data_IF_607175673175
#
_entry.id   IF_607175673175
#
_cell.length_a   1.000
_cell.length_b   1.000
_cell.length_c   1.000
_cell.angle_alpha   90.00
_cell.angle_beta   90.00
_cell.angle_gamma   90.00
#
_symmetry.space_group_name_H-M   'P 1'
#
loop_
_entity.id
_entity.type
_entity.pdbx_description
1 polymer ?
#
# COMPACT_ATOMS: atom_id res chain seq x y z
N UNK A 1 -11.11 19.03 10.24
CA UNK A 1 -12.66 18.76 9.52
C UNK A 1 -13.61 17.65 10.29
N UNK A 2 -15.08 17.69 10.62
CA UNK A 2 -15.80 17.12 11.29
C UNK A 2 -16.23 15.50 10.78
N UNK A 3 -16.14 14.59 11.65
CA UNK A 3 -15.93 13.42 10.50
C UNK A 3 -17.31 13.26 10.51
N UNK A 4 -18.65 14.06 10.58
CA UNK A 4 -20.52 14.03 10.12
C UNK A 4 -20.15 14.46 8.84
N UNK A 5 -19.17 14.59 7.87
CA UNK A 5 -19.27 15.37 6.85
C UNK A 5 -18.12 14.58 5.94
N UNK A 6 -17.58 13.38 5.88
CA UNK A 6 -17.38 12.40 5.02
C UNK A 6 -17.73 11.21 5.79
N UNK A 7 -17.56 10.44 4.47
CA UNK A 7 -17.73 8.67 4.83
C UNK A 7 -16.67 7.92 4.64
N UNK A 8 -15.61 7.16 5.31
CA UNK A 8 -14.97 6.24 4.59
C UNK A 8 -15.42 5.04 4.13
N UNK A 9 -15.12 4.71 2.85
CA UNK A 9 -15.23 3.91 2.01
C UNK A 9 -13.55 2.94 2.00
N UNK A 10 -14.51 1.66 3.31
CA UNK A 10 -13.55 0.76 3.10
C UNK A 10 -13.32 -1.14 2.95
N UNK A 11 -14.76 -0.84 1.76
CA UNK A 11 -15.04 -1.78 1.18
C UNK A 11 -13.98 -1.94 -0.17
N UNK A 12 -13.76 -0.99 -0.46
CA UNK A 12 -12.21 -0.84 -1.52
C UNK A 12 -11.02 -1.13 -1.15
N UNK A 13 -10.27 -1.41 -2.05
CA UNK A 13 -8.80 -1.39 -1.94
C UNK A 13 -8.26 -0.62 -3.31
N UNK A 14 -7.61 0.48 -2.71
CA UNK A 14 -7.57 1.17 -2.07
C UNK A 14 -9.32 1.98 -1.31
N UNK A 15 -8.98 2.25 -0.13
CA UNK A 15 -10.24 3.10 1.04
C UNK A 15 -10.01 4.26 0.49
N UNK A 16 -11.15 5.05 0.42
CA UNK A 16 -11.26 6.49 -0.30
C UNK A 16 -12.01 6.96 1.24
N UNK A 17 -11.80 8.39 1.35
CA UNK A 17 -12.64 9.22 1.78
C UNK A 17 -13.43 10.38 1.00
N UNK A 18 -14.61 9.94 1.24
CA UNK A 18 -15.70 10.31 0.29
C UNK A 18 -16.57 11.68 1.14
N UNK A 19 -16.74 12.77 0.77
CA UNK A 19 -17.90 13.66 1.11
C UNK A 19 -19.35 13.07 0.92
N UNK A 20 -19.91 13.52 1.53
CA UNK A 20 -20.94 13.24 1.93
C UNK A 20 -21.92 14.49 0.86
N UNK A 21 -23.30 14.09 0.57
CA UNK A 21 -23.84 14.76 -0.17
C UNK A 21 -24.34 16.02 0.36
N UNK A 22 -23.95 17.40 -0.44
CA UNK A 22 -24.47 18.68 0.43
C UNK A 22 -23.32 18.97 0.80
N UNK A 23 -21.89 18.34 1.27
CA UNK A 23 -21.01 18.84 1.50
C UNK A 23 -19.55 19.40 0.56
N UNK A 24 -19.08 20.57 1.28
CA UNK A 24 -17.63 20.98 0.42
C UNK A 24 -16.58 21.05 0.98
N UNK A 25 -15.78 20.43 0.21
CA UNK A 25 -14.05 20.64 0.89
C UNK A 25 -13.98 22.20 2.23
N UNK A 26 -12.78 22.02 2.83
CA UNK A 26 -12.89 23.30 3.48
C UNK A 26 -12.15 24.36 2.62
N UNK A 27 -12.42 25.63 2.69
CA UNK A 27 -11.85 26.76 2.19
C UNK A 27 -10.71 27.44 2.97
N UNK A 28 -10.48 28.12 2.63
CA UNK A 28 -8.99 28.87 3.39
C UNK A 28 -8.09 27.64 3.56
N UNK A 29 -7.29 27.23 3.03
CA UNK A 29 -6.45 26.18 3.14
C UNK A 29 -5.13 26.57 3.54
N UNK A 30 -3.93 26.71 4.29
CA UNK A 30 -2.72 27.07 3.80
C UNK A 30 -2.32 26.31 2.56
N UNK A 31 -1.45 27.31 2.19
CA UNK A 31 -0.88 26.78 0.89
C UNK A 31 0.00 25.54 0.59
N UNK A 32 0.41 25.26 1.45
CA UNK A 32 0.95 23.85 1.92
C UNK A 32 0.50 23.20 3.32
N UNK A 33 0.75 21.96 3.04
CA UNK A 33 -0.06 20.68 3.98
C UNK A 33 -1.63 21.04 4.35
N UNK A 34 -2.25 21.48 3.69
CA UNK A 34 -3.65 22.70 3.85
C UNK A 34 -4.38 21.19 4.21
N UNK A 35 -4.11 20.22 4.07
CA UNK A 35 -4.90 19.03 4.49
C UNK A 35 -4.21 17.82 4.77
N UNK A 36 -4.50 17.39 6.27
CA UNK A 36 -3.65 15.84 6.98
C UNK A 36 -4.64 15.27 7.27
N UNK A 37 -4.54 13.66 6.73
CA UNK A 37 -5.22 12.21 7.02
C UNK A 37 -4.55 11.74 7.97
N UNK A 38 -4.69 11.24 8.88
CA UNK A 38 -4.09 10.52 10.01
C UNK A 38 -5.32 9.24 10.18
N UNK A 39 -4.69 8.04 9.51
CA UNK A 39 -5.36 6.59 9.59
C UNK A 39 -4.24 5.32 10.10
N UNK A 40 -5.19 4.39 10.58
CA UNK A 40 -4.45 3.26 10.66
C UNK A 40 -4.41 2.36 10.00
N UNK A 41 -3.55 1.57 8.96
CA UNK A 41 -3.49 0.26 7.96
C UNK A 41 -2.67 -0.42 8.30
N UNK A 42 -3.39 -1.61 8.00
CA UNK A 42 -2.91 -2.80 8.01
C UNK A 42 -4.00 -4.28 8.27
N UNK A 43 -3.71 -5.07 8.02
CA UNK A 43 -4.22 -6.93 8.25
C UNK A 43 -5.09 -6.48 9.73
N UNK A 44 -4.42 -5.93 10.63
CA UNK A 44 -5.20 -6.34 12.20
C UNK A 44 -4.31 -6.11 13.00
N UNK A 45 -3.98 -6.09 14.55
CA UNK A 45 -2.88 -6.02 15.63
C UNK A 45 -2.47 -7.33 15.88
N UNK A 46 -2.38 -8.56 15.55
CA UNK A 46 -2.13 -9.73 15.59
C UNK A 46 -1.24 -10.32 14.47
N UNK A 47 0.09 -10.88 14.52
CA UNK A 47 0.83 -11.74 13.49
C UNK A 47 -0.44 -12.68 12.67
N UNK A 48 -1.10 -13.37 13.21
CA UNK A 48 -2.73 -13.94 13.18
C UNK A 48 -3.31 -13.16 11.93
N UNK A 49 -3.45 -11.62 12.20
CA UNK A 49 -4.01 -11.13 11.04
C UNK A 49 -3.60 -11.26 9.44
N UNK A 50 -2.52 -11.61 9.43
CA UNK A 50 -1.63 -11.40 8.45
C UNK A 50 -1.41 -12.68 7.76
N UNK A 51 -2.05 -12.29 6.35
CA UNK A 51 -2.62 -13.76 5.19
C UNK A 51 -1.79 -14.96 5.48
N UNK A 52 -1.47 -15.87 5.20
CA UNK A 52 -0.64 -17.24 5.36
C UNK A 52 0.31 -16.98 4.10
N UNK A 53 -0.16 -17.00 3.14
CA UNK A 53 0.74 -16.89 1.93
C UNK A 53 1.44 -15.69 1.55
N UNK A 54 1.74 -14.77 2.05
CA UNK A 54 2.52 -13.49 2.97
C UNK A 54 3.89 -14.32 3.95
N UNK A 55 2.96 -14.79 4.76
CA UNK A 55 3.87 -15.24 5.41
C UNK A 55 5.07 -15.96 5.30
N UNK A 56 4.07 -16.83 4.29
CA UNK A 56 5.38 -17.70 3.32
C UNK A 56 6.09 -17.46 2.67
N UNK A 57 5.54 -16.12 2.01
CA UNK A 57 6.20 -15.46 0.91
C UNK A 57 7.43 -15.08 1.59
N UNK A 58 7.27 -14.34 2.51
CA UNK A 58 8.37 -13.76 3.54
C UNK A 58 9.32 -14.68 3.95
N UNK A 59 9.24 -16.26 4.49
CA UNK A 59 9.81 -16.85 5.34
C UNK A 59 11.07 -17.49 3.39
N UNK A 60 10.09 -17.17 2.41
CA UNK A 60 10.88 -18.31 1.45
C UNK A 60 12.11 -16.83 0.71
N UNK A 61 11.56 -15.42 0.81
CA UNK A 61 12.41 -14.46 0.92
C UNK A 61 13.83 -14.36 1.49
N UNK A 62 13.28 -14.55 3.35
CA UNK A 62 14.12 -14.70 4.12
C UNK A 62 15.86 -15.55 4.25
N UNK A 63 14.87 -17.34 3.24
CA UNK A 63 15.84 -17.86 3.55
C UNK A 63 16.57 -17.76 2.12
N UNK A 64 15.39 -17.13 1.19
CA UNK A 64 16.73 -16.41 -0.36
C UNK A 64 18.06 -15.34 0.27
N UNK A 65 17.74 -14.39 0.92
CA UNK A 65 19.11 -13.51 1.56
C UNK A 65 19.74 -14.29 2.69
N UNK A 66 19.45 -14.87 3.32
CA UNK A 66 19.92 -16.17 4.61
C UNK A 66 21.24 -16.61 3.72
N UNK A 67 21.01 -17.34 2.32
CA UNK A 67 22.03 -17.81 1.41
C UNK A 67 23.02 -17.18 0.73
N UNK A 68 22.11 -16.28 0.35
CA UNK A 68 23.00 -15.20 -0.68
C UNK A 68 23.50 -13.95 0.24
N UNK A 69 23.64 -13.81 1.27
CA UNK A 69 24.09 -13.11 2.10
C UNK A 69 25.75 -12.08 1.89
N UNK A 70 26.75 -13.10 0.89
CA UNK A 70 27.72 -12.38 0.18
C UNK A 70 27.68 -11.71 -0.87
N UNK A 71 26.17 -11.71 -1.44
CA UNK A 71 25.86 -11.49 -2.58
C UNK A 71 25.07 -10.30 -2.38
N UNK A 72 25.47 -9.02 -2.26
CA UNK A 72 24.82 -7.85 -1.93
C UNK A 72 24.03 -6.65 -2.72
N UNK A 73 24.56 -6.89 -4.46
CA UNK A 73 23.98 -6.73 -5.59
C UNK A 73 22.35 -7.78 -6.05
N UNK A 74 23.22 -9.06 -5.99
CA UNK A 74 22.01 -10.24 -6.60
C UNK A 74 21.07 -10.29 -5.51
N UNK A 75 21.31 -9.66 -4.46
CA UNK A 75 20.26 -9.85 -3.35
C UNK A 75 19.52 -8.58 -3.55
N UNK A 76 19.35 -7.41 -3.79
CA UNK A 76 19.04 -6.56 -4.12
C UNK A 76 17.38 -6.27 -5.61
N UNK A 77 18.78 -7.14 -6.46
CA UNK A 77 17.67 -7.13 -7.97
C UNK A 77 17.09 -8.60 -8.09
N UNK A 78 17.49 -9.73 -7.58
CA UNK A 78 16.93 -11.09 -7.62
C UNK A 78 16.07 -11.45 -6.28
N UNK A 79 14.83 -10.89 -6.70
CA UNK A 79 13.21 -11.56 -5.68
C UNK A 79 12.63 -12.76 -6.25
N UNK A 80 12.93 -13.81 -5.15
CA UNK A 80 12.50 -15.04 -5.13
C UNK A 80 11.10 -15.43 -5.90
N UNK A 81 11.07 -15.69 -7.46
CA UNK A 81 10.13 -16.18 -7.85
C UNK A 81 8.32 -16.54 -7.08
N UNK A 82 8.52 -17.18 -6.04
CA UNK A 82 7.86 -17.55 -5.53
C UNK A 82 7.75 -17.00 -4.46
N UNK A 83 7.80 -16.14 -3.48
CA UNK A 83 8.03 -15.04 -3.01
C UNK A 83 6.84 -13.76 -3.87
N UNK A 84 7.64 -13.55 -5.17
CA UNK A 84 6.79 -12.40 -5.64
C UNK A 84 5.54 -13.06 -6.32
N UNK A 85 5.17 -15.11 -6.81
CA UNK A 85 3.85 -15.30 -6.91
C UNK A 85 2.95 -15.14 -5.80
N UNK A 86 3.81 -15.42 -4.69
CA UNK A 86 2.94 -14.99 -3.41
C UNK A 86 2.31 -14.14 -3.18
N UNK A 87 3.08 -13.32 -3.04
CA UNK A 87 2.58 -11.45 -2.94
C UNK A 87 1.32 -11.24 -4.04
N UNK A 88 1.63 -11.65 -5.07
CA UNK A 88 0.37 -10.64 -6.55
C UNK A 88 -0.72 -10.87 -6.05
N UNK A 89 -1.44 -12.03 -6.08
CA UNK A 89 -2.66 -11.58 -4.80
C UNK A 89 -3.02 -10.83 -4.21
N UNK A 90 -2.33 -9.82 -3.69
CA UNK A 90 -2.31 -8.92 -2.55
C UNK A 90 -1.79 -7.45 -3.12
N UNK A 91 -1.22 -6.97 -4.18
CA UNK A 91 -0.70 -6.20 -4.80
C UNK A 91 -2.22 -5.19 -5.42
N UNK A 92 -2.03 -3.98 -4.87
CA UNK A 92 -3.25 -3.02 -5.27
C UNK A 92 -2.46 -2.85 -6.51
N UNK A 93 -3.47 -3.12 -8.12
CA UNK A 93 -3.81 -2.97 -9.35
C UNK A 93 -4.60 -1.72 -9.42
N UNK A 94 -4.01 -0.87 -10.21
CA UNK A 94 -4.51 0.79 -10.37
C UNK A 94 -4.49 0.60 -12.32
N UNK A 95 -5.43 0.40 -12.70
CA UNK A 95 -5.73 0.71 -14.19
C UNK A 95 -5.90 2.22 -14.08
N UNK A 96 -5.95 3.19 -13.55
CA UNK A 96 -5.90 4.38 -13.78
C UNK A 96 -5.07 4.86 -14.98
N UNK A 97 -5.22 5.23 -15.92
CA UNK A 97 -4.36 5.93 -16.84
C UNK A 97 -4.08 7.09 -15.82
N UNK A 98 -3.10 7.14 -14.99
CA UNK A 98 -2.47 8.39 -14.19
C UNK A 98 -1.39 8.95 -15.49
N UNK A 99 -1.86 10.05 -16.36
CA UNK A 99 -0.90 10.98 -17.46
C UNK A 99 0.38 11.49 -16.61
N UNK A 100 0.49 11.54 -15.01
CA UNK A 100 1.83 12.34 -14.81
C UNK A 100 2.22 11.15 -14.19
N UNK A 101 2.23 9.76 -14.43
CA UNK A 101 2.81 8.98 -14.02
C UNK A 101 3.79 8.20 -15.18
N UNK A 102 5.00 9.73 -15.57
CA UNK A 102 5.95 9.32 -16.37
C UNK A 102 6.86 8.51 -15.48
N UNK A 103 6.72 7.34 -15.22
CA UNK A 103 7.61 6.79 -14.98
C UNK A 103 8.70 6.48 -15.84
N UNK A 104 9.54 7.43 -15.73
CA UNK A 104 11.12 7.54 -16.64
C UNK A 104 11.64 5.87 -15.76
N UNK A 105 11.51 5.46 -16.85
CA UNK A 105 11.91 4.00 -16.92
C UNK A 105 13.75 4.14 -16.05
N UNK A 106 13.86 3.52 -15.39
CA UNK A 106 15.08 2.91 -14.76
C UNK A 106 14.87 1.42 -14.27
#
# INVERSE_FOLDING_TARGET
>A
FASSKYHVDKARNPGRVVLKDGETFPTGLRTANGVEVTYVAGYGSAASDVPSAIKVGMREHITYLYEHRGEVEANLKNFPIIAKQLYQPYRVLSFTNNPFSNSGGY
#
